data_IF_344144659041
#
_entry.id   IF_344144659041
#
_cell.length_a   1.000
_cell.length_b   1.000
_cell.length_c   1.000
_cell.angle_alpha   90.00
_cell.angle_beta   90.00
_cell.angle_gamma   90.00
#
_symmetry.space_group_name_H-M   'P 1'
#
loop_
_entity.id
_entity.type
_entity.pdbx_description
1 polymer ?
#
# COMPACT_ATOMS: atom_id res chain seq x y z
N UNK A 1 1.26 22.64 26.69
CA UNK A 1 0.02 21.92 25.22
C UNK A 1 1.04 20.82 24.75
N UNK A 2 1.88 21.71 23.65
CA UNK A 2 2.05 20.60 22.50
C UNK A 2 2.49 19.11 23.20
N UNK A 3 3.44 19.05 24.00
CA UNK A 3 3.88 17.39 24.59
C UNK A 3 2.52 16.84 25.17
N UNK A 4 1.32 17.97 25.77
CA UNK A 4 0.26 16.88 26.50
C UNK A 4 -0.94 16.27 25.58
N UNK A 5 -0.71 16.57 23.93
CA UNK A 5 -1.41 16.73 22.74
C UNK A 5 -0.31 15.41 22.19
N UNK A 6 1.02 15.24 22.41
CA UNK A 6 1.65 14.27 21.45
C UNK A 6 2.09 12.90 22.85
N UNK A 7 1.46 13.21 23.99
CA UNK A 7 1.42 11.80 24.20
C UNK A 7 0.94 10.56 24.30
N UNK A 8 -0.16 10.68 23.81
CA UNK A 8 -0.80 8.99 23.11
C UNK A 8 -0.36 8.81 22.10
N UNK A 9 0.62 9.07 21.38
CA UNK A 9 1.61 9.03 20.04
C UNK A 9 2.99 8.50 20.13
N UNK A 10 3.03 7.30 19.35
CA UNK A 10 4.03 6.42 19.62
C UNK A 10 5.28 6.27 18.06
N UNK A 11 5.93 5.98 18.32
CA UNK A 11 6.63 5.41 16.87
C UNK A 11 7.01 7.02 15.81
N UNK A 12 6.82 6.30 14.40
CA UNK A 12 6.88 6.72 13.29
C UNK A 12 5.89 7.93 13.45
N UNK A 13 4.37 7.80 14.14
CA UNK A 13 3.73 9.01 13.96
C UNK A 13 3.94 9.75 15.17
N UNK A 14 4.39 9.82 16.47
CA UNK A 14 5.05 10.53 17.14
C UNK A 14 5.85 11.47 16.18
N UNK A 15 6.97 10.86 15.82
CA UNK A 15 7.58 11.67 15.06
C UNK A 15 7.03 12.59 13.79
N UNK A 16 6.59 12.23 12.93
CA UNK A 16 5.53 12.98 12.27
C UNK A 16 4.85 14.04 12.56
N UNK A 17 4.21 13.74 13.46
CA UNK A 17 3.04 14.78 14.27
C UNK A 17 4.16 15.63 14.95
N UNK A 18 5.21 15.87 15.72
CA UNK A 18 5.94 16.32 16.15
C UNK A 18 6.82 17.21 14.85
N UNK A 19 6.99 16.45 14.14
CA UNK A 19 7.29 17.84 12.80
C UNK A 19 6.78 18.67 12.06
N UNK A 20 5.39 17.96 11.87
CA UNK A 20 4.43 18.90 11.49
C UNK A 20 3.98 19.99 12.38
N UNK A 21 3.79 19.85 13.47
CA UNK A 21 3.48 20.43 14.26
C UNK A 21 4.57 21.55 14.96
N UNK A 22 5.35 21.31 15.22
CA UNK A 22 6.66 22.15 15.13
C UNK A 22 6.85 23.35 14.33
N UNK A 23 6.64 22.96 12.57
CA UNK A 23 6.17 23.53 11.19
C UNK A 23 5.05 24.80 11.57
N UNK A 24 4.32 24.07 11.89
CA UNK A 24 2.93 25.13 12.85
C UNK A 24 3.18 26.11 13.08
N UNK A 25 3.78 25.08 14.48
CA UNK A 25 3.73 26.76 15.54
C UNK A 25 5.42 27.47 14.97
N UNK A 26 6.12 26.69 14.20
CA UNK A 26 7.34 27.91 13.78
C UNK A 26 6.86 28.98 12.39
N UNK A 27 5.59 28.60 11.63
CA UNK A 27 5.05 29.33 10.45
C UNK A 27 4.17 30.29 11.59
N UNK A 28 3.76 29.64 12.73
CA UNK A 28 2.74 31.11 13.71
C UNK A 28 3.56 32.50 14.05
N UNK A 29 4.34 32.04 14.79
CA UNK A 29 5.88 32.59 14.99
C UNK A 29 6.67 33.58 13.90
N UNK A 30 6.39 33.14 12.82
CA UNK A 30 7.08 33.83 11.54
C UNK A 30 5.91 34.95 11.34
N UNK A 31 4.57 34.64 11.65
CA UNK A 31 3.40 35.39 11.09
C UNK A 31 3.15 36.32 12.39
N UNK A 32 4.11 35.99 13.65
CA UNK A 32 3.71 36.99 14.78
C UNK A 32 2.44 36.99 15.49
N UNK A 33 1.79 35.21 14.85
CA UNK A 33 0.24 34.46 15.30
C UNK A 33 0.54 34.02 16.57
N UNK A 34 -0.17 34.59 17.79
CA UNK A 34 -0.32 33.53 18.96
C UNK A 34 -1.12 32.52 18.79
N UNK A 35 -0.52 31.42 18.64
CA UNK A 35 -0.83 30.10 18.35
C UNK A 35 -2.58 29.74 19.09
N UNK A 36 -2.68 29.82 20.36
CA UNK A 36 -4.24 29.89 20.94
C UNK A 36 -5.03 30.93 20.48
N UNK A 37 -4.80 32.44 19.55
CA UNK A 37 -5.54 32.96 19.33
C UNK A 37 -5.44 32.55 18.04
N UNK A 38 -5.61 31.88 17.17
CA UNK A 38 -5.49 32.18 15.49
C UNK A 38 -6.62 31.85 15.24
N UNK A 39 -7.16 32.01 13.79
CA UNK A 39 -8.60 32.34 13.27
C UNK A 39 -8.48 31.24 12.38
N UNK A 40 -9.94 30.57 11.63
CA UNK A 40 -9.86 29.23 10.76
C UNK A 40 -8.94 30.33 9.34
N UNK A 41 -9.07 31.49 9.39
CA UNK A 41 -8.69 32.09 8.49
C UNK A 41 -6.95 32.13 8.17
N UNK A 42 -6.28 32.21 9.40
CA UNK A 42 -4.71 31.77 9.47
C UNK A 42 -4.34 30.05 9.35
N UNK A 43 -5.45 29.16 9.61
CA UNK A 43 -5.12 28.17 9.41
C UNK A 43 -5.27 27.71 7.63
N UNK A 44 -6.41 28.74 6.91
CA UNK A 44 -6.45 28.38 5.72
C UNK A 44 -5.37 29.08 4.77
N UNK A 45 -5.12 30.01 5.90
CA UNK A 45 -3.39 30.87 4.82
C UNK A 45 -2.35 30.15 4.70
N UNK A 46 -1.97 29.28 6.10
CA UNK A 46 -1.15 28.23 6.00
C UNK A 46 -1.17 27.43 5.36
N UNK A 47 -2.54 26.82 5.45
CA UNK A 47 -2.61 25.48 3.87
C UNK A 47 -2.17 26.41 2.97
N UNK A 48 -2.27 27.50 2.23
CA UNK A 48 -1.94 28.12 0.95
C UNK A 48 -0.95 28.32 0.61
N UNK A 49 0.52 28.49 2.43
CA UNK A 49 1.53 28.46 2.39
C UNK A 49 1.86 27.41 1.75
N UNK A 50 1.51 26.28 2.24
CA UNK A 50 2.29 24.53 1.91
C UNK A 50 1.88 24.54 0.59
N UNK A 51 1.10 24.73 0.46
CA UNK A 51 0.55 24.50 -1.45
C UNK A 51 1.05 25.67 -2.57
N UNK A 52 0.76 26.50 -2.14
CA UNK A 52 1.31 28.15 -3.42
C UNK A 52 2.63 28.14 -2.80
N UNK A 53 3.33 28.35 -2.08
CA UNK A 53 4.55 29.15 -1.90
C UNK A 53 5.66 27.77 -2.04
N UNK A 54 5.28 26.94 -0.82
CA UNK A 54 6.02 25.91 -0.94
C UNK A 54 6.19 24.57 -2.18
N UNK A 55 4.96 24.96 -2.58
CA UNK A 55 4.82 24.36 -4.24
C UNK A 55 4.93 22.56 -3.54
N UNK A 56 3.73 21.88 -2.10
CA UNK A 56 4.29 21.14 -1.80
C UNK A 56 3.10 19.98 -2.07
N UNK A 57 2.98 19.42 -2.52
CA UNK A 57 1.57 17.67 -3.11
C UNK A 57 0.42 18.28 -2.25
N UNK A 58 -0.78 18.42 -2.70
CA UNK A 58 -2.15 18.21 -2.00
C UNK A 58 -2.15 17.13 -0.55
N UNK A 59 -1.55 15.75 -1.15
CA UNK A 59 -1.50 15.26 0.19
C UNK A 59 -0.21 15.14 1.04
N UNK A 60 0.83 15.86 0.78
CA UNK A 60 1.78 16.35 1.91
C UNK A 60 1.02 17.23 2.73
N UNK A 61 0.32 18.79 2.12
CA UNK A 61 -0.37 19.45 2.98
C UNK A 61 -1.06 18.88 3.93
N UNK A 62 -2.01 17.67 3.44
CA UNK A 62 -2.64 16.82 4.07
C UNK A 62 -2.68 16.08 5.26
N UNK A 63 -1.50 15.75 4.89
CA UNK A 63 -0.45 14.85 5.99
C UNK A 63 -0.11 15.68 7.23
N UNK A 64 0.67 17.56 6.66
CA UNK A 64 0.30 18.14 7.54
C UNK A 64 -0.67 18.62 8.51
N UNK A 65 -1.49 18.91 7.77
CA UNK A 65 -2.71 19.52 8.42
C UNK A 65 -3.53 18.22 9.55
N UNK A 66 -2.73 16.88 9.39
CA UNK A 66 -3.37 16.29 10.71
C UNK A 66 -3.50 16.45 11.98
N UNK A 67 -1.88 16.90 12.37
CA UNK A 67 -1.23 16.78 13.87
C UNK A 67 -2.12 18.43 14.08
N UNK A 68 -2.00 19.39 12.93
CA UNK A 68 -2.45 20.74 13.61
C UNK A 68 -3.82 20.63 13.42
N UNK A 69 -4.42 20.02 13.03
CA UNK A 69 -6.32 19.91 13.34
C UNK A 69 -6.47 18.93 14.83
N UNK A 70 -6.05 18.33 15.29
CA UNK A 70 -5.71 17.21 16.35
C UNK A 70 -5.82 18.04 17.42
N UNK A 71 -4.17 18.73 17.17
CA UNK A 71 -3.99 19.69 18.20
C UNK A 71 -5.08 20.58 18.81
N UNK A 72 -5.77 21.32 17.90
CA UNK A 72 -6.82 22.51 18.11
C UNK A 72 -7.69 21.44 18.59
N UNK A 73 -8.39 20.44 18.21
CA UNK A 73 -9.05 19.74 18.75
C UNK A 73 -9.17 19.50 20.21
N UNK A 74 -7.69 18.86 20.74
CA UNK A 74 -7.44 18.45 21.74
C UNK A 74 -7.72 19.66 22.72
N UNK A 75 -7.04 21.39 22.57
CA UNK A 75 -6.93 22.18 23.15
C UNK A 75 -8.27 22.84 23.27
N UNK A 76 -9.62 22.38 22.28
CA UNK A 76 -10.57 22.92 22.55
C UNK A 76 -11.20 21.91 23.86
N UNK A 77 -11.16 20.72 23.55
CA UNK A 77 -11.51 19.46 24.35
C UNK A 77 -10.96 19.63 25.95
N UNK A 78 -9.59 20.32 25.75
CA UNK A 78 -9.35 20.66 27.34
C UNK A 78 -9.42 21.91 27.77
N UNK A 79 -11.09 22.66 26.97
CA UNK A 79 -11.19 24.00 27.64
C UNK A 79 -10.39 25.20 27.00
N UNK A 80 -8.68 24.66 26.43
CA UNK A 80 -7.84 25.87 26.53
C UNK A 80 -8.33 27.05 25.67
N UNK A 81 -9.24 26.93 24.37
CA UNK A 81 -9.64 27.86 23.65
C UNK A 81 -11.23 27.92 23.21
N UNK A 82 -11.72 28.84 23.11
CA UNK A 82 -12.98 28.71 23.15
C UNK A 82 -14.13 27.62 21.82
N UNK A 83 -13.37 28.02 20.63
CA UNK A 83 -13.22 27.53 19.01
C UNK A 83 -12.54 26.70 18.68
N UNK A 84 -12.39 25.83 17.68
CA UNK A 84 -11.14 25.37 17.39
C UNK A 84 -11.38 25.71 15.76
N UNK A 85 -10.23 26.06 15.34
CA UNK A 85 -9.60 27.30 14.37
C UNK A 85 -9.82 26.43 13.71
N UNK A 86 -9.31 25.11 13.66
CA UNK A 86 -9.21 24.12 12.50
C UNK A 86 -10.07 22.73 11.91
N UNK A 87 -11.51 23.12 12.58
CA UNK A 87 -12.56 22.49 12.30
C UNK A 87 -13.03 22.54 10.81
N UNK A 88 -13.50 24.26 10.66
CA UNK A 88 -13.97 24.29 9.63
C UNK A 88 -13.18 24.48 8.30
N UNK A 89 -11.76 24.55 9.00
CA UNK A 89 -10.80 24.97 7.81
C UNK A 89 -10.78 24.14 6.32
N UNK A 90 -11.09 24.80 5.28
CA UNK A 90 -10.82 23.84 4.09
C UNK A 90 -10.10 23.41 3.73
N UNK A 91 -10.00 22.38 2.90
CA UNK A 91 -8.36 21.81 2.47
C UNK A 91 -8.56 21.41 1.16
N UNK A 92 -7.02 21.52 0.39
CA UNK A 92 -7.64 21.75 -1.21
C UNK A 92 -8.05 19.70 -1.14
N UNK A 93 -9.43 19.73 -2.04
CA UNK A 93 -9.74 18.40 -2.66
C UNK A 93 -8.37 17.37 -2.83
N UNK A 94 -8.22 16.30 -2.30
CA UNK A 94 -7.74 15.35 -3.16
C UNK A 94 -8.17 14.83 -4.52
N UNK A 95 -7.85 15.27 -5.47
CA UNK A 95 -8.39 14.52 -6.51
C UNK A 95 -8.29 13.14 -6.39
N UNK A 96 -9.81 12.32 -6.21
CA UNK A 96 -9.54 11.04 -6.06
C UNK A 96 -9.35 10.03 -7.92
N UNK A 97 -9.10 10.60 -8.68
CA UNK A 97 -8.62 10.23 -9.84
C UNK A 97 -7.75 8.47 -9.47
N UNK A 98 -8.09 8.02 -10.39
CA UNK A 98 -7.64 6.26 -10.57
C UNK A 98 -5.92 6.79 -10.15
N UNK A 99 -5.58 6.06 -9.38
CA UNK A 99 -4.04 6.50 -9.49
C UNK A 99 -3.13 5.91 -10.07
N UNK A 100 -2.43 7.39 -11.13
CA UNK A 100 -1.70 7.20 -12.19
C UNK A 100 -0.17 6.63 -11.96
N UNK A 101 -0.14 6.11 -10.69
CA UNK A 101 0.85 5.17 -10.20
C UNK A 101 0.76 4.05 -10.86
N UNK A 102 1.26 3.70 -12.15
CA UNK A 102 1.40 2.57 -12.94
C UNK A 102 2.33 1.66 -11.82
N UNK A 103 1.55 0.54 -11.59
CA UNK A 103 2.39 -0.53 -10.87
C UNK A 103 3.35 -1.40 -12.02
N UNK A 104 4.51 -1.83 -11.32
CA UNK A 104 4.73 -2.93 -12.22
C UNK A 104 3.73 -3.76 -13.11
N UNK A 105 3.89 -4.01 -14.03
CA UNK A 105 3.48 -5.09 -14.90
C UNK A 105 3.96 -6.94 -14.75
N UNK A 106 2.79 -8.09 -15.01
CA UNK A 106 3.42 -9.52 -14.72
C UNK A 106 5.00 -9.78 -15.13
N UNK A 107 5.73 -8.63 -16.40
CA UNK A 107 6.65 -9.04 -16.99
C UNK A 107 7.97 -8.52 -15.91
N UNK A 108 7.73 -7.50 -15.80
CA UNK A 108 8.38 -6.60 -15.24
C UNK A 108 8.57 -7.25 -13.96
N UNK A 109 7.50 -7.51 -12.89
CA UNK A 109 7.31 -8.60 -11.84
C UNK A 109 8.17 -9.82 -11.93
N UNK A 110 8.08 -10.47 -12.77
CA UNK A 110 8.88 -11.88 -13.36
C UNK A 110 10.14 -11.14 -13.16
N UNK A 111 10.97 -10.11 -13.89
CA UNK A 111 12.21 -9.90 -14.17
C UNK A 111 12.76 -9.49 -12.97
N UNK A 112 11.68 -8.81 -11.97
CA UNK A 112 12.37 -8.25 -10.81
C UNK A 112 12.48 -9.66 -9.93
N UNK A 113 11.88 -10.97 -10.08
CA UNK A 113 12.15 -11.70 -9.07
C UNK A 113 13.13 -12.42 -8.98
N UNK A 114 13.59 -12.83 -10.75
CA UNK A 114 14.81 -13.15 -11.25
C UNK A 114 16.11 -12.59 -10.95
N UNK A 115 16.19 -11.16 -11.07
CA UNK A 115 17.15 -10.13 -10.60
C UNK A 115 17.42 -11.00 -9.43
N UNK A 116 16.47 -11.41 -8.52
CA UNK A 116 16.50 -11.76 -7.00
C UNK A 116 17.26 -12.69 -6.61
N UNK A 117 16.60 -13.64 -7.43
CA UNK A 117 17.50 -15.04 -7.52
C UNK A 117 18.44 -15.06 -7.81
N UNK A 118 19.16 -14.72 -8.68
CA UNK A 118 20.49 -14.66 -9.42
C UNK A 118 21.49 -14.06 -8.20
N UNK A 119 20.94 -12.95 -7.71
CA UNK A 119 21.69 -12.38 -7.09
C UNK A 119 22.33 -12.72 -5.56
N UNK A 120 21.29 -13.17 -4.65
CA UNK A 120 21.80 -14.07 -3.37
C UNK A 120 20.88 -14.56 -2.78
N UNK A 121 20.52 -15.83 -2.04
CA UNK A 121 19.56 -16.04 -1.41
C UNK A 121 18.76 -14.89 -0.55
N UNK A 122 19.08 -14.32 0.12
CA UNK A 122 18.74 -13.67 0.78
C UNK A 122 17.66 -12.21 0.47
N UNK A 123 18.17 -12.17 -0.98
CA UNK A 123 17.62 -10.79 -2.01
C UNK A 123 16.39 -11.52 -2.79
N UNK A 124 16.85 -13.15 -2.94
CA UNK A 124 15.54 -13.91 -3.11
C UNK A 124 14.24 -13.73 -2.62
N UNK A 125 14.67 -14.08 -1.16
CA UNK A 125 13.44 -13.61 -0.61
C UNK A 125 12.98 -12.64 -0.06
N UNK A 126 13.71 -11.14 -0.38
CA UNK A 126 13.28 -10.03 0.05
C UNK A 126 12.24 -9.92 -1.35
N UNK A 127 12.67 -10.63 -2.43
CA UNK A 127 11.89 -10.25 -3.91
C UNK A 127 10.48 -10.75 -3.60
N UNK A 128 10.63 -12.38 -3.08
CA UNK A 128 9.73 -13.05 -2.55
C UNK A 128 8.16 -12.26 -2.25
N UNK A 129 9.05 -12.12 -0.53
CA UNK A 129 8.59 -11.57 0.40
C UNK A 129 7.39 -10.43 0.15
N UNK A 130 8.06 -9.45 -0.39
CA UNK A 130 7.46 -8.24 -1.00
C UNK A 130 6.81 -8.22 -2.24
N UNK A 131 6.88 -9.06 -3.78
CA UNK A 131 6.50 -8.58 -4.56
C UNK A 131 5.50 -10.15 -4.77
N UNK A 132 5.38 -11.02 -4.05
CA UNK A 132 4.34 -12.58 -4.09
C UNK A 132 3.72 -12.34 -2.89
N UNK A 133 4.14 -12.16 -1.57
CA UNK A 133 3.38 -11.91 -0.34
C UNK A 133 2.89 -10.86 -0.05
N UNK A 134 3.05 -9.83 -0.91
CA UNK A 134 3.01 -8.24 -0.72
C UNK A 134 3.07 -7.85 0.58
N UNK A 135 4.05 -8.26 1.56
CA UNK A 135 4.22 -7.70 2.70
C UNK A 135 4.98 -6.02 2.94
N UNK A 136 4.30 -5.32 3.73
CA UNK A 136 5.44 -3.80 4.12
C UNK A 136 7.17 -4.26 3.99
N UNK A 137 7.36 -3.52 4.09
CA UNK A 137 9.11 -3.37 4.26
C UNK A 137 9.61 -3.69 5.86
N UNK A 138 8.71 -3.03 6.41
CA UNK A 138 9.14 -3.74 8.16
C UNK A 138 8.60 -4.67 8.10
N UNK A 139 7.13 -5.27 7.68
CA UNK A 139 6.63 -6.96 7.81
C UNK A 139 7.74 -7.66 7.66
N UNK A 140 8.48 -7.78 6.68
CA UNK A 140 9.80 -8.41 5.61
C UNK A 140 11.08 -8.42 6.53
N UNK A 141 11.09 -6.84 7.18
CA UNK A 141 12.83 -7.25 7.91
C UNK A 141 12.09 -7.68 9.43
N UNK A 142 11.12 -7.80 9.73
CA UNK A 142 10.81 -8.37 10.99
C UNK A 142 10.62 -10.23 10.85
N UNK A 143 10.24 -10.72 10.03
CA UNK A 143 10.07 -12.28 9.86
C UNK A 143 11.83 -13.12 10.37
N UNK A 144 11.35 -13.76 11.19
CA UNK A 144 12.11 -14.58 12.39
C UNK A 144 11.99 -16.14 11.22
N UNK A 145 12.83 -16.81 11.61
CA UNK A 145 12.76 -18.32 10.86
C UNK A 145 11.69 -19.06 11.71
N UNK A 146 11.31 -18.56 12.83
CA UNK A 146 10.71 -19.83 13.59
C UNK A 146 9.13 -19.43 12.84
N UNK A 147 8.63 -18.37 12.33
CA UNK A 147 8.01 -17.94 11.61
C UNK A 147 7.09 -18.17 10.98
N UNK A 148 7.73 -19.40 9.97
CA UNK A 148 7.32 -20.15 8.70
C UNK A 148 7.31 -21.73 9.08
N UNK A 149 7.70 -22.17 10.66
CA UNK A 149 7.58 -23.65 10.60
C UNK A 149 6.53 -24.04 10.67
N UNK A 150 5.55 -23.54 11.07
CA UNK A 150 4.23 -24.16 11.27
C UNK A 150 4.01 -24.87 9.85
N UNK A 151 3.10 -25.78 9.87
CA UNK A 151 1.84 -26.32 9.14
C UNK A 151 0.45 -26.34 9.70
N UNK A 152 -0.66 -25.60 8.73
CA UNK A 152 -1.74 -25.87 9.26
C UNK A 152 -2.78 -26.20 8.43
N UNK A 153 -3.22 -27.50 8.32
CA UNK A 153 -4.11 -28.07 6.99
C UNK A 153 -3.42 -28.41 6.02
N UNK A 154 -2.41 -28.49 6.42
CA UNK A 154 -1.25 -29.32 5.39
C UNK A 154 -0.65 -27.75 4.12
N UNK A 155 -0.82 -27.02 4.97
CA UNK A 155 -0.19 -25.85 4.29
C UNK A 155 0.84 -24.70 4.83
N UNK A 156 1.87 -24.30 4.66
CA UNK A 156 2.98 -23.87 5.63
C UNK A 156 2.71 -22.48 5.58
N UNK A 157 2.37 -22.24 6.69
CA UNK A 157 1.90 -20.37 6.64
C UNK A 157 3.08 -19.48 7.31
N UNK A 158 3.26 -18.16 7.22
CA UNK A 158 3.96 -17.32 7.52
C UNK A 158 3.19 -16.49 8.75
N UNK A 159 3.81 -16.53 9.90
CA UNK A 159 3.04 -15.97 11.10
C UNK A 159 4.01 -14.22 10.77
N UNK A 160 3.35 -13.53 11.26
CA UNK A 160 4.04 -11.99 11.42
C UNK A 160 3.12 -11.10 12.53
N UNK A 161 3.62 -10.27 12.81
CA UNK A 161 2.56 -8.66 12.99
C UNK A 161 2.50 -8.06 12.44
N UNK A 162 1.25 -7.51 11.86
CA UNK A 162 1.11 -6.43 10.58
C UNK A 162 1.33 -4.88 11.59
N UNK A 163 0.79 -3.83 11.07
CA UNK A 163 0.18 -2.73 11.33
C UNK A 163 -1.00 -2.72 11.86
N UNK A 164 -0.02 -1.87 13.39
CA UNK A 164 -1.31 -1.97 14.63
C UNK A 164 -1.00 -3.00 15.37
N UNK A 165 0.23 -3.88 15.53
CA UNK A 165 0.37 -4.93 16.10
C UNK A 165 -0.33 -5.95 16.09
N UNK A 166 -1.69 -6.03 14.50
CA UNK A 166 -2.48 -7.47 14.40
C UNK A 166 -1.00 -8.22 14.14
N UNK A 167 -1.71 -9.61 14.55
CA UNK A 167 -1.44 -10.73 14.15
C UNK A 167 -2.19 -11.08 13.13
N UNK A 168 -1.15 -11.48 11.66
CA UNK A 168 -1.67 -11.94 10.44
C UNK A 168 -0.94 -13.71 10.01
N UNK A 169 -1.63 -14.27 9.18
CA UNK A 169 -1.16 -15.51 9.06
C UNK A 169 -1.80 -15.81 7.30
N UNK A 170 -0.28 -16.14 7.01
CA UNK A 170 -0.67 -16.21 5.19
C UNK A 170 0.12 -17.96 5.16
N UNK A 171 -0.58 -18.62 4.00
CA UNK A 171 -0.06 -19.91 3.15
C UNK A 171 1.19 -18.99 2.94
N UNK A 172 1.92 -20.38 2.38
CA UNK A 172 3.65 -20.03 1.86
C UNK A 172 3.60 -20.44 0.76
N UNK A 173 3.34 -20.48 -0.46
CA UNK A 173 3.46 -21.28 -1.86
C UNK A 173 4.83 -21.77 -1.70
N UNK A 174 5.35 -22.55 -2.37
CA UNK A 174 6.06 -23.90 -2.31
C UNK A 174 7.65 -22.80 -3.09
N UNK A 175 7.58 -21.70 -3.78
CA UNK A 175 8.50 -20.97 -4.49
C UNK A 175 8.94 -20.27 -3.54
N UNK A 176 8.34 -19.47 -2.61
CA UNK A 176 8.34 -18.43 -1.41
C UNK A 176 9.19 -19.12 -0.50
N UNK A 177 8.55 -20.56 -0.02
CA UNK A 177 8.67 -21.10 0.81
C UNK A 177 10.42 -21.72 0.32
N UNK A 178 10.81 -21.99 -0.99
CA UNK A 178 12.47 -22.39 -0.95
C UNK A 178 13.26 -21.56 -0.48
N UNK A 179 12.68 -19.70 -1.18
CA UNK A 179 13.43 -18.60 -1.26
C UNK A 179 13.68 -18.22 0.24
N UNK A 180 13.02 -18.49 0.97
CA UNK A 180 13.13 -18.61 2.49
C UNK A 180 14.34 -19.21 3.28
N UNK A 181 13.38 -20.77 2.75
CA UNK A 181 15.03 -21.66 3.47
C UNK A 181 16.17 -21.55 3.01
N UNK A 182 16.47 -21.11 1.40
CA UNK A 182 17.78 -20.72 0.97
C UNK A 182 18.59 -19.36 1.87
N UNK A 183 17.61 -18.23 2.23
CA UNK A 183 17.69 -17.02 3.02
C UNK A 183 18.35 -17.91 4.51
N UNK A 184 17.73 -18.66 4.92
CA UNK A 184 18.22 -19.56 6.86
C UNK A 184 19.05 -19.36 6.41
N UNK A 185 19.65 -20.91 5.47
CA UNK A 185 21.27 -21.01 4.87
C UNK A 185 21.53 -21.90 6.69
N UNK A 186 20.65 -22.77 6.08
CA UNK A 186 21.04 -23.62 7.40
C UNK A 186 20.48 -23.28 8.89
N UNK A 187 20.10 -21.97 9.28
CA UNK A 187 19.67 -21.59 10.78
C UNK A 187 18.56 -22.23 11.06
N UNK A 188 18.33 -22.76 12.33
CA UNK A 188 17.02 -22.92 13.20
C UNK A 188 16.13 -22.25 13.26
N UNK A 189 16.81 -20.83 13.37
CA UNK A 189 15.93 -19.79 14.47
C UNK A 189 16.55 -18.44 14.13
N UNK A 190 16.54 -17.29 14.42
CA UNK A 190 15.88 -15.77 14.42
C UNK A 190 15.82 -15.13 13.24
N UNK A 191 16.94 -14.03 13.31
CA UNK A 191 16.12 -13.12 12.50
C UNK A 191 16.47 -13.51 10.86
N UNK A 192 15.81 -13.66 9.51
CA UNK A 192 15.78 -14.04 8.51
C UNK A 192 16.46 -13.48 7.60
N UNK A 193 16.17 -12.19 7.09
CA UNK A 193 17.27 -10.96 6.26
C UNK A 193 18.00 -10.64 7.79
N UNK A 194 19.00 -10.91 7.12
CA UNK A 194 20.53 -10.13 7.52
C UNK A 194 21.62 -9.46 6.90
N UNK A 195 21.94 -8.58 7.51
CA UNK A 195 23.08 -7.55 6.21
C UNK A 195 24.48 -8.48 6.49
N UNK A 196 25.11 -7.82 5.44
CA UNK A 196 26.74 -8.63 5.59
C UNK A 196 26.95 -8.89 6.69
N UNK A 197 27.43 -7.71 7.54
CA UNK A 197 26.97 -7.63 9.07
C UNK A 197 26.90 -8.14 9.61
N UNK A 198 25.80 -9.68 9.25
CA UNK A 198 25.10 -10.35 10.21
C UNK A 198 23.94 -9.77 10.87
N UNK A 199 23.94 -8.18 10.82
CA UNK A 199 22.97 -7.89 12.16
C UNK A 199 21.80 -7.76 11.18
N UNK A 200 20.44 -7.89 11.38
CA UNK A 200 19.05 -7.67 11.32
C UNK A 200 18.93 -6.91 9.84
N UNK A 201 18.54 -7.45 8.62
CA UNK A 201 18.20 -5.66 7.88
C UNK A 201 17.52 -4.81 8.31
N UNK A 202 17.59 -3.66 8.07
CA UNK A 202 16.82 -2.91 8.65
C UNK A 202 15.79 -2.25 6.90
N UNK A 203 14.77 -1.63 7.47
CA UNK A 203 14.03 -0.72 6.20
C UNK A 203 15.11 -0.06 5.33
N UNK A 204 15.55 0.71 5.61
CA UNK A 204 16.88 1.62 4.57
C UNK A 204 17.47 0.10 3.85
N UNK A 205 17.74 -0.61 4.29
CA UNK A 205 18.60 -2.26 3.40
C UNK A 205 17.63 -2.63 2.35
N UNK A 206 16.18 -2.68 2.78
CA UNK A 206 15.54 -3.24 2.60
C UNK A 206 15.21 -2.43 0.63
N UNK A 207 14.96 -1.06 1.09
CA UNK A 207 14.92 -0.07 -0.03
C UNK A 207 16.01 0.07 -0.91
N UNK A 208 17.32 -0.27 -0.56
CA UNK A 208 18.32 -0.48 -1.70
C UNK A 208 18.28 -2.10 -2.31
N UNK A 209 18.32 -2.60 -1.47
CA UNK A 209 17.92 -4.32 -2.76
C UNK A 209 17.12 -4.12 -3.72
N UNK A 210 16.00 -3.70 -2.95
CA UNK A 210 14.71 -3.02 -3.77
C UNK A 210 14.99 -2.39 -5.10
N UNK A 211 15.69 -1.31 -5.09
CA UNK A 211 16.33 -0.07 -6.08
C UNK A 211 17.20 -1.14 -6.86
N UNK A 212 18.17 -1.21 -6.40
CA UNK A 212 19.31 -2.45 -7.05
C UNK A 212 18.77 -3.49 -7.86
N UNK A 213 17.87 -4.57 -7.47
CA UNK A 213 17.06 -5.33 -8.37
C UNK A 213 16.36 -4.77 -9.36
N UNK A 214 15.41 -3.69 -9.26
CA UNK A 214 14.69 -3.00 -10.29
C UNK A 214 15.96 -2.57 -11.26
N UNK A 215 16.58 -1.97 -11.17
CA UNK A 215 18.20 -1.74 -12.12
C UNK A 215 18.69 -3.07 -12.81
N UNK A 216 18.84 -4.28 -12.11
CA UNK A 216 19.22 -5.34 -12.77
C UNK A 216 18.36 -6.22 -13.70
N UNK A 217 16.76 -5.73 -13.35
CA UNK A 217 15.27 -6.36 -14.07
C UNK A 217 15.54 -4.98 -15.07
N UNK A 218 16.18 -4.13 -15.59
CA UNK A 218 16.26 -2.97 -16.34
C UNK A 218 14.66 -2.29 -16.53
N UNK A 219 14.22 -2.56 -15.16
CA UNK A 219 12.53 -1.46 -14.87
C UNK A 219 13.34 0.14 -14.77
N UNK A 220 12.73 0.57 -15.74
CA UNK A 220 12.93 2.19 -15.90
C UNK A 220 12.35 3.11 -14.94
N UNK A 221 11.28 2.76 -14.18
CA UNK A 221 10.44 3.69 -12.81
C UNK A 221 10.95 3.01 -11.64
N UNK A 222 11.04 4.13 -11.14
CA UNK A 222 11.52 4.17 -9.49
C UNK A 222 11.11 2.83 -8.51
N UNK A 223 11.53 1.68 -8.52
CA UNK A 223 10.58 0.84 -7.80
C UNK A 223 11.11 0.98 -6.42
N UNK A 224 10.16 1.05 -5.52
CA UNK A 224 9.99 1.22 -4.28
C UNK A 224 9.34 -0.29 -3.39
N UNK A 225 9.50 -0.46 -2.23
CA UNK A 225 8.81 -1.62 -1.21
C UNK A 225 7.29 -1.46 -1.14
N UNK A 226 6.74 -0.25 -1.32
CA UNK A 226 5.40 0.23 -1.95
C UNK A 226 4.94 0.04 -2.72
N UNK A 227 5.87 0.23 -4.09
CA UNK A 227 5.38 -0.05 -5.01
C UNK A 227 5.55 -1.41 -5.62
N UNK A 228 6.10 -2.11 -4.97
CA UNK A 228 6.09 -3.86 -5.26
C UNK A 228 5.07 -4.39 -4.48
N UNK A 229 4.68 -3.68 -3.25
CA UNK A 229 2.96 -3.95 -2.85
C UNK A 229 2.04 -3.69 -3.81
N UNK A 230 1.59 -2.07 -4.09
CA UNK A 230 1.03 -2.39 -4.98
C UNK A 230 0.81 -2.94 -6.58
N UNK A 231 1.77 -3.41 -7.13
CA UNK A 231 2.16 -4.26 -8.29
C UNK A 231 1.43 -5.36 -8.10
N UNK A 232 1.68 -6.10 -7.15
CA UNK A 232 1.22 -7.40 -6.56
C UNK A 232 -0.47 -7.37 -6.01
N UNK A 233 -0.99 -6.82 -5.63
CA UNK A 233 -2.21 -6.32 -5.51
C UNK A 233 -2.78 -6.31 -6.58
N UNK A 234 -2.33 -4.97 -7.84
CA UNK A 234 -3.15 -5.54 -9.00
C UNK A 234 -2.94 -5.96 -9.85
N UNK A 235 -1.64 -6.80 -9.79
CA UNK A 235 -1.50 -8.23 -10.92
C UNK A 235 -2.29 -9.48 -9.74
N UNK A 236 -2.85 -9.30 -8.83
CA UNK A 236 -3.58 -10.66 -8.01
C UNK A 236 -5.25 -10.13 -8.21
N UNK A 237 -5.64 -8.88 -8.74
CA UNK A 237 -6.68 -8.86 -9.25
C UNK A 237 -6.68 -9.11 -10.55
N UNK A 238 -5.74 -8.50 -11.15
CA UNK A 238 -5.71 -8.92 -12.98
C UNK A 238 -5.09 -10.56 -13.01
N UNK A 239 -5.15 -11.16 -12.40
CA UNK A 239 -5.08 -12.82 -11.99
C UNK A 239 -6.68 -13.03 -12.15
N UNK A 240 -7.36 -12.45 -12.02
CA UNK A 240 -9.03 -13.24 -12.01
C UNK A 240 -8.92 -13.61 -10.27
N UNK A 241 -8.11 -13.35 -9.11
CA UNK A 241 -8.56 -12.93 -7.64
C UNK A 241 -9.46 -12.29 -7.81
N UNK A 242 -10.98 -12.84 -6.49
CA UNK A 242 -11.79 -12.16 -6.38
C UNK A 242 -11.31 -10.45 -5.42
N UNK A 243 -11.78 -9.25 -4.82
CA UNK A 243 -11.51 -8.62 -4.68
C UNK A 243 -11.34 -8.96 -2.61
N UNK A 244 -12.06 -9.84 -2.36
CA UNK A 244 -12.15 -9.75 -1.18
C UNK A 244 -10.81 -11.04 -0.66
N UNK A 245 -10.42 -11.69 -1.64
CA UNK A 245 -8.57 -12.22 -1.49
C UNK A 245 -8.03 -11.85 -1.67
N UNK A 246 -8.27 -10.33 -2.44
CA UNK A 246 -7.04 -9.77 -2.52
C UNK A 246 -6.53 -8.67 -1.64
N UNK A 247 -7.85 -7.97 -0.74
CA UNK A 247 -7.97 -7.65 0.78
C UNK A 247 -7.43 -8.22 1.60
N UNK A 248 -7.68 -9.91 1.32
CA UNK A 248 -6.86 -10.40 2.61
C UNK A 248 -5.57 -11.16 2.37
N UNK A 249 -4.94 -10.66 1.20
CA UNK A 249 -3.63 -10.58 1.04
C UNK A 249 -2.83 -9.70 1.34
N UNK A 250 -3.65 -8.35 0.81
CA UNK A 250 -3.02 -7.07 1.03
C UNK A 250 -3.39 -7.11 3.01
N UNK A 251 -4.10 -7.47 3.75
CA UNK A 251 -4.56 -7.20 4.75
C UNK A 251 -4.73 -5.65 5.13
N UNK A 252 -5.98 -5.48 3.93
CA UNK A 252 -6.59 -3.90 4.32
C UNK A 252 -7.91 -3.79 5.19
N UNK A 253 -7.72 -2.98 5.94
CA UNK A 253 -8.86 -3.29 7.07
C UNK A 253 -10.20 -2.26 6.59
N UNK A 254 -9.59 -1.56 5.53
CA UNK A 254 -10.52 -0.55 4.55
C UNK A 254 -10.70 -1.08 3.09
N UNK A 255 -11.90 -2.16 3.16
CA UNK A 255 -12.09 -2.56 1.59
C UNK A 255 -11.48 -1.54 0.36
N UNK A 256 -12.37 -0.37 0.51
CA UNK A 256 -12.05 0.75 0.05
C UNK A 256 -10.14 0.85 -0.48
N UNK A 257 -9.69 0.81 0.46
CA UNK A 257 -7.98 0.65 -0.33
C UNK A 257 -7.84 -0.15 -1.44
N UNK A 258 -8.46 -1.51 -0.81
CA UNK A 258 -8.21 -2.72 -2.28
C UNK A 258 -8.99 -2.33 -3.84
N UNK A 259 -10.57 -1.35 -3.50
CA UNK A 259 -11.13 -1.00 -4.45
C UNK A 259 -10.21 0.30 -5.56
N UNK A 260 -9.48 0.84 -5.00
CA UNK A 260 -8.76 1.89 -5.50
C UNK A 260 -7.47 0.98 -6.33
N UNK A 261 -7.58 -0.12 -6.74
CA UNK A 261 -6.59 -0.81 -7.56
C UNK A 261 -7.51 -1.58 -8.59
N UNK A 262 -9.03 -1.83 -8.38
CA UNK A 262 -9.93 -2.42 -9.44
C UNK A 262 -9.64 -1.27 -10.68
N UNK A 263 -9.19 -1.80 -11.70
CA UNK A 263 -9.42 -1.28 -12.72
C UNK A 263 -10.38 -1.68 -13.59
N UNK A 264 -10.41 -2.52 -13.25
CA UNK A 264 -11.21 -3.52 -14.42
C UNK A 264 -13.13 -3.29 -13.86
N UNK A 265 -12.99 -2.24 -13.05
CA UNK A 265 -14.56 -1.54 -12.72
C UNK A 265 -15.53 -1.26 -13.71
N UNK A 266 -15.43 -0.91 -14.80
CA UNK A 266 -16.15 -0.60 -16.06
C UNK A 266 -15.70 -1.58 -17.16
N UNK A 267 -15.06 -2.79 -17.40
CA UNK A 267 -14.83 -3.64 -18.09
C UNK A 267 -16.07 -4.53 -18.17
N UNK A 268 -16.78 -4.22 -19.82
CA UNK A 268 -17.83 -4.95 -20.15
C UNK A 268 -17.56 -6.39 -20.48
N UNK A 269 -16.46 -6.85 -21.09
CA UNK A 269 -16.01 -8.26 -21.01
C UNK A 269 -15.68 -8.82 -19.66
N UNK A 270 -15.94 -8.28 -18.41
CA UNK A 270 -15.44 -8.93 -17.25
C UNK A 270 -16.57 -8.58 -16.34
N UNK A 271 -18.20 -8.09 -16.97
CA UNK A 271 -19.13 -7.88 -16.20
C UNK A 271 -19.45 -9.02 -15.47
N UNK A 272 -20.06 -8.78 -14.34
CA UNK A 272 -20.51 -9.73 -13.39
C UNK A 272 -22.00 -10.54 -13.95
N UNK A 273 -22.79 -10.15 -14.87
CA UNK A 273 -23.76 -10.77 -16.06
C UNK A 273 -23.26 -11.50 -16.88
N UNK A 274 -22.50 -11.57 -16.97
CA UNK A 274 -21.51 -13.08 -18.58
C UNK A 274 -21.07 -14.24 -17.01
N UNK A 275 -20.88 -13.86 -15.68
CA UNK A 275 -20.51 -14.90 -14.38
C UNK A 275 -22.21 -15.67 -14.17
N UNK A 276 -23.02 -14.71 -14.17
CA UNK A 276 -24.04 -14.97 -13.91
C UNK A 276 -25.19 -16.05 -14.42
N UNK A 277 -25.25 -15.47 -15.84
CA UNK A 277 -25.98 -16.18 -16.83
C UNK A 277 -25.26 -17.63 -17.73
N UNK A 278 -24.03 -17.48 -16.98
CA UNK A 278 -22.69 -18.85 -17.03
C UNK A 278 -23.34 -19.93 -15.73
N UNK A 279 -23.80 -19.72 -14.95
CA UNK A 279 -24.29 -19.74 -13.50
C UNK A 279 -25.35 -20.39 -13.96
N UNK A 280 -26.08 -19.41 -14.03
CA UNK A 280 -27.88 -19.87 -14.28
C UNK A 280 -27.71 -20.78 -15.98
N UNK A 281 -27.00 -21.15 -16.68
CA UNK A 281 -27.31 -21.65 -17.43
C UNK A 281 -27.26 -23.47 -17.30
N UNK A 282 -26.76 -23.46 -15.92
CA UNK A 282 -25.51 -24.55 -16.11
C UNK A 282 -24.34 -25.14 -17.02
N UNK A 283 -24.33 -24.16 -17.64
CA UNK A 283 -22.77 -24.50 -18.64
C UNK A 283 -21.94 -23.55 -17.73
N UNK A 284 -20.81 -25.04 -17.67
CA UNK A 284 -19.44 -24.83 -17.42
C UNK A 284 -18.68 -24.00 -18.98
N UNK A 285 -18.58 -23.31 -19.00
CA UNK A 285 -17.86 -22.30 -20.18
C UNK A 285 -18.72 -21.33 -21.10
N UNK A 286 -19.66 -20.61 -21.05
CA UNK A 286 -19.98 -19.33 -21.78
C UNK A 286 -18.91 -18.75 -21.12
N UNK A 287 -18.09 -19.33 -22.95
CA UNK A 287 -16.95 -17.85 -23.13
C UNK A 287 -17.99 -16.77 -24.09
N UNK A 288 -17.59 -15.46 -24.16
CA UNK A 288 -18.18 -13.98 -24.61
C UNK A 288 -18.00 -14.40 -26.27
N UNK A 289 -16.10 -14.94 -26.45
CA UNK A 289 -15.98 -15.10 -27.98
C UNK A 289 -17.10 -16.03 -28.95
N UNK A 290 -18.39 -16.60 -28.11
CA UNK A 290 -19.00 -17.23 -28.73
C UNK A 290 -20.50 -16.68 -29.40
N UNK A 291 -20.46 -16.19 -28.25
CA UNK A 291 -21.97 -14.97 -28.21
C UNK A 291 -21.56 -13.71 -29.52
N UNK A 292 -20.87 -13.13 -29.47
CA UNK A 292 -20.12 -12.58 -30.15
C UNK A 292 -20.02 -13.19 -32.07
N UNK A 293 -20.06 -13.70 -32.69
CA UNK A 293 -20.04 -14.70 -33.40
C UNK A 293 -21.77 -14.80 -34.01
N UNK A 294 -22.65 -15.19 -32.82
CA UNK A 294 -24.06 -14.87 -33.04
C UNK A 294 -24.78 -14.06 -33.12
N UNK A 295 -24.13 -12.90 -32.37
CA UNK A 295 -24.74 -11.75 -32.92
C UNK A 295 -24.26 -11.26 -34.36
N UNK A 296 -23.42 -11.65 -34.74
CA UNK A 296 -22.60 -10.80 -35.87
C UNK A 296 -23.59 -11.81 -37.12
N UNK A 297 -24.34 -12.78 -36.90
CA UNK A 297 -24.92 -13.39 -37.89
C UNK A 297 -26.48 -12.75 -37.87
N UNK A 298 -26.81 -12.45 -36.85
CA UNK A 298 -28.17 -11.38 -36.44
C UNK A 298 -28.51 -10.08 -37.36
N UNK A 299 -27.40 -9.42 -37.70
CA UNK A 299 -26.97 -8.04 -38.74
C UNK A 299 -26.91 -8.31 -40.26
N UNK A 300 -27.05 -9.72 -40.53
CA UNK A 300 -26.80 -9.42 -42.07
C UNK A 300 -27.99 -9.02 -42.75
N UNK A 301 -28.38 -8.42 -43.34
CA UNK A 301 -29.55 -7.89 -44.16
C UNK A 301 -29.72 -8.53 -45.05
N UNK A 302 -30.85 -9.28 -45.31
CA UNK A 302 -31.11 -10.35 -46.43
C UNK A 302 -30.79 -9.53 -47.78
N UNK A 303 -30.86 -9.53 -48.68
CA UNK A 303 -30.45 -8.78 -50.22
C UNK A 303 -31.51 -9.41 -50.70
N UNK A 304 -32.48 -8.65 -51.05
CA UNK A 304 -33.35 -9.30 -52.08
C UNK A 304 -33.01 -9.70 -53.54
N UNK A 305 -33.45 -10.97 -54.21
CA UNK A 305 -33.25 -11.69 -54.80
C UNK A 305 -34.40 -10.50 -56.08
#
# INVERSE_FOLDING_TARGET
>A
MRDAYLLPYSNNTLLTYTYQLDRWLAWCAGESLEPLQVTRTDVETYIRHLHEELSQKISTVHTALVPVRGFYRFAFNEDLIARDPAAMARRPRLSRGVTDTLGLDRQQMRAFLRAGSERSARDCAIAHLLACMALRSSEACSIRIEDYQQTVRGHRILQFTGKGCVPARMPLPVPVLRALDSAADGRAQGQLLRGRDGQPLCRRGVYRVVGYLARQASISTRVTPHLLRHSSITNALESGASLRKVQDLARHSDPRTTMHYDRNRTSLDDHAVHSLVAFLSGEAGYRVDAALDEVADIDRPELPR
#
